data_IF_616970678632
#
_entry.id   IF_616970678632
#
_cell.length_a   1.000
_cell.length_b   1.000
_cell.length_c   1.000
_cell.angle_alpha   90.00
_cell.angle_beta   90.00
_cell.angle_gamma   90.00
#
_symmetry.space_group_name_H-M   'P 1'
#
loop_
_entity.id
_entity.type
_entity.pdbx_description
1 polymer ?
#
# COMPACT_ATOMS: atom_id res chain seq x y z
N UNK A 1 -11.61 -8.28 -19.81
CA UNK A 1 -10.16 -8.54 -19.35
C UNK A 1 -9.43 -7.27 -19.23
N UNK A 2 -8.96 -7.44 -17.80
CA UNK A 2 -7.78 -6.31 -17.24
C UNK A 2 -6.68 -6.90 -18.11
N UNK A 3 -6.28 -5.79 -18.78
CA UNK A 3 -5.10 -5.65 -19.49
C UNK A 3 -3.75 -4.85 -18.74
N UNK A 4 -2.44 -5.14 -18.69
CA UNK A 4 -1.96 -4.48 -17.88
C UNK A 4 -0.64 -4.11 -18.69
N UNK A 5 -0.35 -2.70 -19.01
CA UNK A 5 0.71 -2.37 -19.62
C UNK A 5 2.36 -1.87 -18.68
N UNK A 6 3.34 -2.15 -18.84
CA UNK A 6 4.09 -1.41 -17.94
C UNK A 6 4.80 -0.15 -17.82
N UNK A 7 4.71 0.61 -17.28
CA UNK A 7 4.86 1.70 -17.41
C UNK A 7 6.60 2.69 -17.26
N UNK A 8 6.95 3.59 -18.02
CA UNK A 8 8.17 4.25 -18.21
C UNK A 8 8.49 4.67 -17.00
N UNK A 9 7.78 4.83 -16.24
CA UNK A 9 7.88 5.58 -14.56
C UNK A 9 9.09 3.95 -14.26
N UNK A 10 9.56 4.68 -13.05
CA UNK A 10 10.09 3.39 -12.03
C UNK A 10 10.21 4.14 -10.47
N UNK A 11 10.44 2.76 -9.57
CA UNK A 11 10.34 2.86 -7.86
C UNK A 11 11.89 3.59 -7.91
N UNK A 12 11.76 4.81 -6.74
CA UNK A 12 13.30 5.38 -6.73
C UNK A 12 13.60 4.98 -4.96
N UNK A 13 12.40 4.95 -4.05
CA UNK A 13 12.17 4.72 -2.94
C UNK A 13 10.91 4.52 -2.33
N UNK A 14 10.19 3.48 -2.02
CA UNK A 14 9.21 3.98 -1.11
C UNK A 14 9.57 3.62 0.48
N UNK A 15 8.49 4.26 1.51
CA UNK A 15 8.66 4.26 3.29
C UNK A 15 7.25 4.39 3.50
N UNK A 16 6.58 3.06 3.79
CA UNK A 16 5.48 2.88 4.72
C UNK A 16 5.31 2.47 6.02
N UNK A 17 4.22 3.36 6.25
CA UNK A 17 4.12 3.38 7.74
C UNK A 17 2.76 2.90 8.35
N UNK A 18 2.35 1.79 9.12
CA UNK A 18 1.10 1.61 9.40
C UNK A 18 0.92 1.19 11.02
N UNK A 19 -0.41 1.50 11.20
CA UNK A 19 -0.80 1.07 12.46
C UNK A 19 -2.20 0.49 12.48
N UNK A 20 -2.49 -0.98 12.95
CA UNK A 20 -3.75 -1.64 12.99
C UNK A 20 -3.76 -1.79 14.68
N UNK A 21 -5.13 -2.18 14.69
CA UNK A 21 -5.84 -1.66 16.42
C UNK A 21 -6.87 -3.57 15.89
N UNK A 22 -7.16 -4.62 16.37
CA UNK A 22 -8.05 -5.43 16.16
C UNK A 22 -8.22 -5.99 15.03
N UNK A 23 -9.18 -4.95 14.30
CA UNK A 23 -9.69 -4.88 12.66
C UNK A 23 -9.11 -3.87 12.14
N UNK A 24 -9.38 -2.79 12.51
CA UNK A 24 -9.07 -1.69 11.78
C UNK A 24 -7.46 -1.10 11.40
N UNK A 25 -7.42 -0.65 10.64
CA UNK A 25 -5.89 -0.73 10.25
C UNK A 25 -5.86 1.07 9.74
N UNK A 26 -5.05 1.67 9.82
CA UNK A 26 -4.06 2.86 9.17
C UNK A 26 -3.04 2.63 8.67
N UNK A 27 -2.79 3.22 7.38
CA UNK A 27 -1.62 3.39 7.04
C UNK A 27 -1.73 4.50 5.66
N UNK A 28 0.07 4.86 6.04
CA UNK A 28 0.17 5.87 5.13
C UNK A 28 2.14 6.25 4.75
N UNK A 29 2.50 7.03 3.76
CA UNK A 29 3.49 6.75 3.40
C UNK A 29 4.17 7.68 2.42
N UNK A 30 5.51 7.44 2.02
CA UNK A 30 5.84 8.11 0.88
C UNK A 30 6.48 6.90 -0.02
N UNK A 31 6.32 7.65 -1.34
CA UNK A 31 6.42 6.67 -2.89
C UNK A 31 6.83 7.78 -3.65
N UNK A 32 8.71 7.73 -4.10
CA UNK A 32 9.26 8.36 -4.83
C UNK A 32 9.34 7.86 -6.06
N UNK A 33 8.38 8.07 -7.72
CA UNK A 33 8.73 7.58 -8.34
C UNK A 33 9.54 8.46 -9.73
N UNK A 34 10.24 8.03 -10.07
CA UNK A 34 10.93 8.62 -11.63
C UNK A 34 9.99 8.64 -12.67
N UNK A 35 10.22 9.81 -13.51
CA UNK A 35 9.34 9.37 -14.49
C UNK A 35 10.32 9.07 -15.51
N UNK A 36 9.38 8.65 -17.11
CA UNK A 36 10.28 8.60 -18.09
C UNK A 36 10.94 9.88 -18.31
N UNK A 37 11.16 10.76 -18.41
CA UNK A 37 12.60 11.66 -17.92
C UNK A 37 13.16 11.77 -16.88
N UNK A 38 13.40 11.02 -16.28
CA UNK A 38 13.91 11.04 -14.92
C UNK A 38 13.83 12.02 -14.17
N UNK A 39 12.67 12.67 -14.02
CA UNK A 39 12.52 13.64 -12.60
C UNK A 39 12.10 12.77 -11.71
N UNK A 40 12.33 12.89 -10.21
CA UNK A 40 11.74 12.55 -9.24
C UNK A 40 10.87 13.16 -8.83
N UNK A 41 9.91 12.41 -8.83
CA UNK A 41 8.10 12.99 -7.77
C UNK A 41 8.22 12.39 -6.71
N UNK A 42 8.04 12.91 -5.87
CA UNK A 42 7.23 12.82 -4.19
C UNK A 42 5.92 12.38 -4.14
N UNK A 43 5.13 11.58 -4.10
CA UNK A 43 4.03 10.94 -3.54
C UNK A 43 3.75 11.06 -1.95
N UNK A 44 2.77 11.97 -1.32
CA UNK A 44 2.35 11.44 -0.24
C UNK A 44 1.28 10.54 -0.10
N UNK A 45 1.24 9.33 0.80
CA UNK A 45 0.20 8.41 0.76
C UNK A 45 -0.93 8.53 2.25
N UNK A 46 -2.08 8.34 2.12
CA UNK A 46 -2.71 8.11 3.61
C UNK A 46 -4.48 7.50 3.42
N UNK A 47 -4.16 6.62 3.84
CA UNK A 47 -5.72 5.57 4.27
C UNK A 47 -6.12 4.45 5.07
N UNK A 48 -7.20 4.03 4.92
CA UNK A 48 -7.87 3.68 6.51
C UNK A 48 -8.91 2.34 5.77
N UNK A 49 -8.92 1.39 6.42
CA UNK A 49 -9.60 0.30 6.17
C UNK A 49 -9.50 -0.98 7.20
N UNK A 50 -10.08 -1.78 6.76
CA UNK A 50 -9.88 -3.53 7.31
C UNK A 50 -8.52 -4.04 7.46
N UNK A 51 -7.73 -4.93 8.44
CA UNK A 51 -6.95 -5.73 8.71
C UNK A 51 -7.29 -7.20 9.53
N UNK A 52 -6.63 -8.06 9.09
CA UNK A 52 -6.20 -9.42 10.05
C UNK A 52 -4.71 -9.27 10.17
N UNK A 53 -4.82 -9.04 11.64
CA UNK A 53 -3.44 -9.03 12.14
C UNK A 53 -3.48 -10.49 13.05
N UNK A 54 -2.33 -11.70 12.98
CA UNK A 54 -2.19 -12.44 13.42
C UNK A 54 -0.57 -12.39 14.37
N UNK A 55 -0.40 -11.86 15.50
CA UNK A 55 0.62 -12.36 16.19
C UNK A 55 1.24 -13.67 16.29
N UNK A 56 2.50 -13.83 16.45
CA UNK A 56 2.83 -15.23 16.71
C UNK A 56 2.81 -15.41 18.01
N UNK A 57 2.46 -16.50 18.69
CA UNK A 57 2.12 -16.92 19.30
C UNK A 57 3.80 -16.85 20.02
N UNK A 58 3.41 -16.37 22.06
CA UNK A 58 4.20 -16.11 22.68
C UNK A 58 5.69 -16.74 22.85
N UNK A 59 6.41 -16.53 22.09
CA UNK A 59 7.85 -17.21 21.51
C UNK A 59 8.34 -16.03 22.25
N UNK A 60 9.40 -16.51 23.68
CA UNK A 60 9.92 -15.42 24.60
C UNK A 60 11.64 -15.11 23.28
N UNK A 61 11.43 -14.31 22.68
CA UNK A 61 12.06 -12.96 22.04
C UNK A 61 13.38 -12.64 23.21
N UNK A 62 14.64 -13.51 22.58
CA UNK A 62 15.75 -12.39 23.40
C UNK A 62 15.66 -11.16 23.71
N UNK A 63 16.13 -10.50 24.87
CA UNK A 63 16.16 -9.10 25.03
C UNK A 63 16.87 -8.17 24.75
N UNK A 64 16.29 -8.03 23.47
CA UNK A 64 16.85 -6.70 22.82
C UNK A 64 16.84 -5.08 23.14
N UNK A 65 17.85 -4.47 23.66
CA UNK A 65 17.62 -3.18 24.56
C UNK A 65 16.98 -2.28 23.87
N UNK A 66 16.00 -2.59 23.05
CA UNK A 66 15.44 -1.26 22.44
C UNK A 66 13.84 -1.61 22.47
N UNK A 67 12.84 -0.56 22.80
CA UNK A 67 11.67 -0.76 23.15
C UNK A 67 10.98 -1.74 23.97
N UNK A 68 10.56 -0.45 24.64
CA UNK A 68 9.83 -1.27 25.84
C UNK A 68 8.27 -0.57 25.44
N UNK A 69 7.71 -1.49 24.72
CA UNK A 69 6.24 -1.14 24.24
C UNK A 69 5.47 -2.82 23.67
N UNK A 70 4.59 -3.19 24.61
CA UNK A 70 3.87 -4.06 23.47
C UNK A 70 2.85 -4.00 22.22
N UNK A 71 3.52 -4.22 21.65
CA UNK A 71 3.03 -4.04 19.86
C UNK A 71 2.30 -4.61 19.49
N UNK A 72 0.91 -5.19 19.43
CA UNK A 72 0.09 -5.96 18.56
C UNK A 72 0.03 -5.13 17.26
N UNK A 73 1.08 -4.91 16.33
CA UNK A 73 0.93 -3.71 15.13
C UNK A 73 1.89 -4.63 14.07
N UNK A 74 1.51 -4.90 12.92
CA UNK A 74 2.25 -5.21 12.00
C UNK A 74 2.98 -3.94 11.17
N UNK A 75 2.89 -3.11 11.51
CA UNK A 75 4.41 -1.69 11.61
C UNK A 75 5.62 -2.15 11.26
N UNK A 76 6.16 -1.88 10.02
CA UNK A 76 7.36 -1.47 10.32
C UNK A 76 7.80 -0.68 10.85
N UNK A 77 9.42 -0.40 11.51
CA UNK A 77 9.86 0.74 11.89
C UNK A 77 11.35 1.02 11.26
N UNK A 78 11.32 0.60 10.28
CA UNK A 78 12.40 1.16 9.25
C UNK A 78 11.50 1.11 7.66
N UNK A 79 12.39 2.18 6.99
CA UNK A 79 11.99 1.85 5.52
C UNK A 79 12.40 1.07 5.12
N UNK A 80 11.65 0.19 3.49
CA UNK A 80 11.52 -1.06 2.86
C UNK A 80 12.30 -0.98 1.67
N UNK A 81 13.21 -1.77 1.37
CA UNK A 81 14.30 -2.18 0.39
C UNK A 81 13.22 -2.62 -0.72
N UNK A 82 12.66 -1.84 -1.03
CA UNK A 82 11.49 -1.72 -2.18
C UNK A 82 11.55 -1.74 -3.89
N UNK A 83 11.52 -2.91 -4.19
CA UNK A 83 11.37 -3.12 -5.48
C UNK A 83 10.16 -2.72 -5.83
N UNK A 84 9.72 -2.51 -7.14
CA UNK A 84 8.34 -2.26 -7.56
C UNK A 84 8.03 -2.02 -8.71
N UNK A 85 7.15 -1.90 -9.29
CA UNK A 85 6.64 -1.66 -11.17
C UNK A 85 4.96 -1.22 -11.13
N UNK A 86 5.36 0.39 -11.85
CA UNK A 86 3.88 1.09 -11.98
C UNK A 86 3.21 0.15 -13.46
N UNK A 87 2.38 -0.17 -13.47
CA UNK A 87 1.49 -0.55 -14.55
C UNK A 87 0.20 0.63 -14.76
N UNK A 88 0.09 0.41 -16.27
CA UNK A 88 -1.14 1.42 -16.73
C UNK A 88 -2.48 0.13 -17.00
N UNK A 89 -3.43 0.56 -16.78
CA UNK A 89 -4.47 -0.60 -16.94
C UNK A 89 -5.49 -0.40 -18.06
N UNK A 90 -6.23 -1.52 -18.55
CA UNK A 90 -6.84 -1.17 -19.77
C UNK A 90 -8.22 0.08 -19.48
N UNK A 91 -7.92 0.88 -18.70
CA UNK A 91 -9.00 2.23 -18.21
C UNK A 91 -7.83 3.77 -19.00
N UNK A 92 -6.82 3.13 -19.00
CA UNK A 92 -5.95 4.32 -19.29
C UNK A 92 -5.50 3.83 -20.90
N UNK A 93 -6.09 4.52 -21.46
CA UNK A 93 -6.16 5.04 -23.19
C UNK A 93 -5.08 6.20 -23.52
N UNK A 94 -4.04 6.37 -23.05
CA UNK A 94 -2.69 7.26 -23.32
C UNK A 94 -1.61 6.64 -23.59
N UNK A 95 -0.28 7.13 -24.38
CA UNK A 95 0.62 6.31 -24.07
C UNK A 95 1.32 5.98 -23.34
N UNK A 96 1.31 6.65 -22.02
CA UNK A 96 2.02 7.25 -20.70
C UNK A 96 1.80 7.93 -19.52
N UNK A 97 1.54 7.53 -18.06
CA UNK A 97 1.25 8.75 -17.01
C UNK A 97 2.09 9.40 -16.93
N UNK A 98 1.02 10.96 -16.34
CA UNK A 98 1.18 11.53 -15.98
C UNK A 98 0.92 11.79 -14.53
N UNK A 99 1.88 12.26 -13.52
CA UNK A 99 1.77 13.14 -11.99
C UNK A 99 0.04 13.05 -11.71
N UNK A 100 -0.86 13.40 -12.43
CA UNK A 100 -2.17 13.58 -12.23
C UNK A 100 -2.99 12.40 -12.47
N UNK A 101 -2.64 11.16 -13.10
CA UNK A 101 -3.09 10.02 -13.88
C UNK A 101 -2.87 9.08 -12.14
N UNK A 102 -2.03 9.23 -11.28
CA UNK A 102 -1.18 8.58 -9.79
C UNK A 102 -1.88 8.96 -8.99
N UNK A 103 -2.16 10.59 -9.04
CA UNK A 103 -2.16 11.04 -7.51
C UNK A 103 -4.08 11.10 -8.03
N UNK A 104 -4.71 11.23 -6.44
CA UNK A 104 -6.38 10.80 -6.21
C UNK A 104 -6.60 9.61 -5.13
N UNK A 105 -7.77 9.43 -5.27
CA UNK A 105 -8.21 8.27 -4.89
C UNK A 105 -7.11 6.95 -4.78
N UNK A 106 -7.00 5.78 -3.68
CA UNK A 106 -6.30 4.89 -3.85
C UNK A 106 -7.17 3.72 -3.18
N UNK A 107 -6.89 2.33 -4.02
CA UNK A 107 -7.22 1.21 -2.92
C UNK A 107 -5.95 0.30 -3.10
N UNK A 108 -5.66 -0.34 -1.61
CA UNK A 108 -4.67 -0.75 -1.78
C UNK A 108 -4.62 -1.69 -0.79
N UNK A 109 -4.03 -2.80 -0.76
CA UNK A 109 -3.97 -4.42 -0.19
C UNK A 109 -2.47 -4.52 0.20
N UNK A 110 -2.19 -4.19 1.67
CA UNK A 110 -0.96 -4.56 2.33
C UNK A 110 -0.57 -5.56 2.67
N UNK A 111 0.06 -6.45 2.47
CA UNK A 111 0.33 -7.91 3.80
C UNK A 111 1.85 -8.36 3.58
N UNK A 112 2.08 -8.91 4.68
CA UNK A 112 3.46 -9.09 4.92
C UNK A 112 3.48 -10.22 6.30
N UNK A 113 4.27 -10.66 6.68
CA UNK A 113 4.55 -11.27 7.70
C UNK A 113 6.15 -11.67 8.12
N UNK A 114 6.54 -11.73 9.51
CA UNK A 114 7.93 -11.36 10.11
C UNK A 114 8.21 -12.11 11.26
N UNK A 115 9.58 -12.16 11.74
CA UNK A 115 9.49 -12.68 12.87
C UNK A 115 10.97 -11.91 13.74
N UNK A 116 11.80 -11.44 12.90
CA UNK A 116 12.85 -11.09 13.14
C UNK A 116 13.62 -9.89 11.96
N UNK A 117 13.08 -10.35 10.71
CA UNK A 117 13.16 -9.66 9.45
C UNK A 117 11.93 -10.04 9.03
N UNK A 118 10.93 -9.24 7.92
CA UNK A 118 9.90 -9.33 7.46
C UNK A 118 9.76 -9.12 6.06
N UNK A 119 9.33 -10.37 5.54
CA UNK A 119 8.70 -9.69 3.93
C UNK A 119 7.20 -8.88 4.01
N UNK A 120 7.24 -8.16 3.16
CA UNK A 120 5.82 -7.19 2.74
C UNK A 120 5.77 -7.00 1.58
N UNK A 121 4.56 -6.82 1.07
CA UNK A 121 3.94 -6.42 -0.53
C UNK A 121 2.71 -5.65 -0.55
N UNK A 122 2.65 -4.82 -1.24
CA UNK A 122 1.37 -3.76 -1.66
C UNK A 122 1.11 -3.80 -2.62
N UNK A 123 -0.14 -3.83 -3.14
CA UNK A 123 -1.01 -3.68 -4.31
C UNK A 123 -1.94 -2.57 -4.26
N UNK A 124 -1.53 -0.96 -5.03
CA UNK A 124 -2.20 -0.06 -5.00
C UNK A 124 -2.93 0.19 -6.26
N UNK A 125 -4.56 0.70 -6.00
CA UNK A 125 -4.78 1.32 -7.57
C UNK A 125 -5.05 2.31 -7.23
N UNK A 126 -4.00 3.04 -8.00
CA UNK A 126 -4.21 4.55 -8.36
C UNK A 126 -4.81 5.18 -9.30
N UNK A 127 -4.46 6.56 -9.07
CA UNK A 127 -5.62 7.71 -9.74
C UNK A 127 -6.88 7.73 -9.82
N UNK A 128 -7.52 6.73 -8.76
CA UNK A 128 -9.03 6.71 -9.15
C UNK A 128 -9.71 7.92 -8.81
N UNK A 129 -10.73 8.18 -9.59
CA UNK A 129 -11.67 9.78 -9.25
C UNK A 129 -12.22 9.31 -7.75
N UNK A 130 -11.83 10.36 -7.04
CA UNK A 130 -12.26 10.33 -5.48
C UNK A 130 -14.12 10.33 -4.96
N UNK A 131 -14.44 10.99 -6.02
CA UNK A 131 -15.92 10.90 -6.24
C UNK A 131 -16.75 9.30 -6.26
N UNK A 132 -15.93 8.62 -7.15
CA UNK A 132 -16.01 7.00 -7.21
C UNK A 132 -16.06 6.44 -5.96
N UNK A 133 -15.43 6.76 -4.96
CA UNK A 133 -14.96 6.11 -3.87
C UNK A 133 -15.55 6.77 -2.77
N UNK A 134 -16.17 8.08 -2.84
CA UNK A 134 -16.53 8.48 -1.63
C UNK A 134 -18.06 7.73 -1.29
N UNK A 135 -18.69 7.45 -2.02
CA UNK A 135 -19.49 6.41 -1.16
C UNK A 135 -19.18 4.91 -0.27
N UNK A 136 -17.78 4.76 -0.03
CA UNK A 136 -17.65 4.12 0.70
C UNK A 136 -17.64 4.41 2.01
N UNK A 137 -17.21 5.91 2.34
CA UNK A 137 -16.83 6.58 3.41
C UNK A 137 -17.96 6.48 4.63
N UNK A 138 -19.54 6.29 3.47
CA UNK A 138 -20.92 6.18 4.23
C UNK A 138 -21.57 5.15 4.40
N UNK A 139 -21.02 4.18 3.09
CA UNK A 139 -21.38 2.67 3.80
C UNK A 139 -20.74 1.24 3.43
N UNK A 140 -19.72 0.68 4.41
CA UNK A 140 -19.35 -0.21 4.46
C UNK A 140 -19.31 -1.42 3.58
N UNK A 141 -20.03 -1.23 4.07
CA UNK A 141 -21.30 -3.02 3.18
C UNK A 141 -21.38 -2.86 1.75
N UNK A 142 -21.13 -1.87 1.05
CA UNK A 142 -20.70 -1.46 -0.88
C UNK A 142 -19.19 -2.09 -1.20
N UNK A 143 -18.28 -2.40 -0.12
CA UNK A 143 -16.83 -2.41 -0.29
C UNK A 143 -16.26 -3.22 -1.37
N UNK A 144 -17.34 -4.06 -1.07
CA UNK A 144 -16.94 -5.28 -2.43
C UNK A 144 -17.24 -4.86 -4.13
N UNK A 145 -18.53 -4.29 -4.10
CA UNK A 145 -18.54 -3.85 -5.05
C UNK A 145 -18.19 -2.75 -6.16
N UNK A 146 -17.79 -1.88 -5.09
CA UNK A 146 -16.53 -0.70 -5.20
C UNK A 146 -15.25 -0.75 -5.37
N UNK A 147 -14.91 -1.98 -4.68
CA UNK A 147 -13.33 -2.34 -5.38
C UNK A 147 -13.61 -3.14 -6.94
N UNK A 148 -14.27 -4.08 -7.22
CA UNK A 148 -14.39 -3.91 -8.82
C UNK A 148 -14.46 -2.81 -9.60
N UNK A 149 -15.34 -1.67 -9.25
CA UNK A 149 -15.57 -0.81 -9.69
C UNK A 149 -14.19 0.17 -9.95
N UNK A 150 -13.40 0.23 -8.86
CA UNK A 150 -12.03 0.75 -8.76
C UNK A 150 -11.31 0.30 -9.45
N UNK A 151 -10.85 -1.43 -9.74
CA UNK A 151 -10.58 -2.12 -10.63
C UNK A 151 -10.76 -1.63 -11.91
N UNK A 152 -11.85 -1.69 -12.72
CA UNK A 152 -12.36 -0.96 -13.94
C UNK A 152 -12.04 0.30 -14.29
N UNK A 153 -11.59 1.07 -12.79
CA UNK A 153 -11.88 2.11 -13.13
C UNK A 153 -10.20 3.11 -12.86
N UNK A 154 -9.44 2.75 -12.15
CA UNK A 154 -8.23 3.35 -11.83
C UNK A 154 -7.48 3.46 -13.29
N UNK A 155 -6.91 4.45 -13.36
CA UNK A 155 -5.50 4.63 -14.64
C UNK A 155 -4.51 3.44 -14.51
N UNK A 156 -3.90 3.20 -13.02
CA UNK A 156 -2.67 2.74 -13.28
C UNK A 156 -2.92 1.87 -11.64
N UNK A 157 -1.70 0.84 -11.70
CA UNK A 157 -1.42 -0.22 -10.42
C UNK A 157 -0.37 -0.40 -9.82
N UNK A 158 -0.05 -0.10 -8.84
CA UNK A 158 1.44 -0.20 -8.55
C UNK A 158 1.86 -1.28 -7.39
N UNK A 159 2.47 -2.39 -8.03
CA UNK A 159 3.16 -3.65 -7.37
C UNK A 159 4.30 -2.80 -6.56
N UNK A 160 4.04 -3.20 -5.18
CA UNK A 160 5.17 -3.32 -4.37
C UNK A 160 5.70 -4.24 -3.65
N UNK A 161 7.14 -4.56 -3.64
CA UNK A 161 7.80 -5.52 -2.78
C UNK A 161 9.15 -5.91 -2.16
N UNK A 162 8.95 -6.00 -0.97
CA UNK A 162 10.47 -5.82 -0.12
C UNK A 162 10.91 -5.99 0.95
N UNK A 163 12.17 -6.05 1.59
CA UNK A 163 12.27 -6.59 2.97
C UNK A 163 11.96 -5.45 3.75
N UNK A 164 11.38 -5.96 4.81
CA UNK A 164 11.25 -4.86 6.59
C UNK A 164 12.51 -5.18 7.46
N UNK A 165 12.94 -4.93 7.72
CA UNK A 165 14.63 -4.24 9.09
C UNK A 165 13.36 -4.08 10.05
N UNK A 166 13.03 -5.57 10.72
CA UNK A 166 12.24 -4.84 12.32
C UNK A 166 12.08 -5.52 12.89
N UNK A 167 11.71 -5.86 14.30
CA UNK A 167 10.85 -6.64 14.92
C UNK A 167 9.21 -6.91 14.49
N UNK A 168 9.13 -7.23 13.22
CA UNK A 168 7.68 -7.55 13.15
C UNK A 168 7.50 -9.26 13.21
N UNK A 169 6.67 -9.18 14.71
CA UNK A 169 6.36 -10.05 15.57
C UNK A 169 4.94 -10.46 14.76
N UNK A 170 4.78 -11.53 13.53
CA UNK A 170 3.42 -11.48 13.06
C UNK A 170 3.14 -11.89 11.65
N UNK A 171 1.68 -12.35 11.04
CA UNK A 171 1.52 -11.53 9.86
C UNK A 171 0.31 -10.64 9.70
N UNK A 172 0.29 -10.49 9.04
CA UNK A 172 -1.06 -9.83 8.43
C UNK A 172 -1.66 -9.33 6.85
N UNK A 173 -2.75 -9.21 6.29
CA UNK A 173 -3.44 -9.15 5.33
C UNK A 173 -4.47 -7.46 6.00
N UNK A 174 -4.13 -6.94 5.04
CA UNK A 174 -5.42 -5.61 4.83
C UNK A 174 -5.63 -5.00 3.50
N UNK A 175 -7.28 -4.03 4.01
CA UNK A 175 -7.61 -3.35 2.72
C UNK A 175 -7.64 -2.12 2.79
N UNK A 176 -7.57 -1.04 2.44
CA UNK A 176 -7.63 0.38 2.64
C UNK A 176 -7.72 0.91 1.57
N UNK A 177 -9.14 2.06 2.18
CA UNK A 177 -9.53 3.14 1.10
C UNK A 177 -8.43 4.33 1.51
N UNK A 178 -8.25 4.99 0.70
CA UNK A 178 -7.11 6.30 1.05
C UNK A 178 -7.22 7.22 0.16
N UNK A 179 -6.60 8.33 -0.40
CA UNK A 179 -5.72 9.12 -1.22
C UNK A 179 -4.24 9.28 -1.39
N UNK A 180 -4.01 9.76 -2.23
CA UNK A 180 -2.36 9.80 -2.74
C UNK A 180 -2.21 11.17 -3.35
N UNK A 181 -1.28 11.65 -3.20
CA UNK A 181 -0.74 12.61 -3.54
C UNK A 181 0.46 13.63 -3.54
#
# INVERSE_FOLDING_TARGET
>A
MISLRKSGWSLNTSATGGLGIELLSISGGKIILDDPQKQSHDFSYFGFGIGYSRGLPKIKLPPIPILNREMSGTGSTKDFTSDGVLYMTSYFHRQELSTSDIKGATIYFDGGAGLLAGYGGSIMLLGINTELIAPWLVNPGIFASMAKKALDCAPAVLLLAGEAEGLIAGGGLSAMIGHLQ
#
